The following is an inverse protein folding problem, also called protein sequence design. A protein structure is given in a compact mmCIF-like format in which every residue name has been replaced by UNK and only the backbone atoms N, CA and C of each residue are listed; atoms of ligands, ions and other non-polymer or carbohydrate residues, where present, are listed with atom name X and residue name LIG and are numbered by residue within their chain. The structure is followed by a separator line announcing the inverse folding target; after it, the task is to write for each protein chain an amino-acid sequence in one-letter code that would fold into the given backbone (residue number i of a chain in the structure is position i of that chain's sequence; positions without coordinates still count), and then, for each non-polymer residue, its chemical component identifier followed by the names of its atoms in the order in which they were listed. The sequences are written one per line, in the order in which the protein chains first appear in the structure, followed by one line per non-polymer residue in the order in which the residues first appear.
data_IF_903823276075
#
_entry.id   IF_903823276075
#
_cell.length_a   1.000
_cell.length_b   1.000
_cell.length_c   1.000
_cell.angle_alpha   90.00
_cell.angle_beta   90.00
_cell.angle_gamma   90.00
#
_symmetry.space_group_name_H-M   'P 1'
#
loop_
_entity.id
_entity.type
_entity.pdbx_description
1 polymer ?
#
# COMPACT_ATOMS: atom_id res chain seq x y z
N UNK A 1 33.76 -87.84 -8.07
CA UNK A 1 33.22 -86.76 -6.70
C UNK A 1 33.25 -85.49 -6.98
N UNK A 2 33.55 -84.93 -7.83
CA UNK A 2 33.89 -83.95 -8.68
C UNK A 2 32.38 -82.67 -9.12
N UNK A 3 31.85 -83.52 -9.83
CA UNK A 3 30.65 -82.84 -10.22
C UNK A 3 29.70 -82.44 -9.89
N UNK A 4 29.21 -83.40 -8.55
CA UNK A 4 27.93 -82.97 -7.73
C UNK A 4 28.32 -81.07 -6.99
N UNK A 5 29.55 -80.97 -6.43
CA UNK A 5 30.00 -79.99 -5.85
C UNK A 5 30.05 -78.62 -6.60
N UNK A 6 30.05 -79.00 -7.70
CA UNK A 6 30.05 -77.83 -8.99
C UNK A 6 28.56 -77.18 -9.39
N UNK A 7 27.70 -78.38 -9.36
CA UNK A 7 26.45 -77.86 -10.18
C UNK A 7 25.14 -77.44 -8.63
N UNK A 8 25.78 -78.14 -7.15
CA UNK A 8 25.26 -77.29 -6.30
C UNK A 8 25.62 -75.78 -6.24
N UNK A 9 26.69 -75.46 -6.58
CA UNK A 9 27.46 -73.90 -6.27
C UNK A 9 26.59 -73.39 -7.24
N UNK A 10 26.28 -73.78 -8.43
CA UNK A 10 25.84 -73.19 -9.69
C UNK A 10 24.40 -72.73 -9.65
N UNK A 11 23.44 -73.61 -8.61
CA UNK A 11 22.55 -73.43 -8.12
C UNK A 11 21.95 -72.78 -7.15
N UNK A 12 23.13 -72.37 -6.04
CA UNK A 12 23.16 -71.46 -5.12
C UNK A 12 23.47 -69.88 -5.35
N UNK A 13 24.03 -70.20 -6.48
CA UNK A 13 24.22 -69.04 -7.01
C UNK A 13 23.36 -67.75 -8.09
N UNK A 14 22.71 -69.18 -8.51
CA UNK A 14 21.30 -69.04 -9.49
C UNK A 14 20.16 -68.21 -8.88
N UNK A 15 20.17 -68.40 -7.46
CA UNK A 15 19.37 -68.40 -6.29
C UNK A 15 19.31 -66.80 -5.99
N UNK A 16 20.71 -66.64 -5.46
CA UNK A 16 21.08 -65.29 -4.86
C UNK A 16 21.10 -64.70 -5.72
N UNK A 17 21.20 -64.59 -7.35
CA UNK A 17 20.91 -63.92 -8.45
C UNK A 17 19.40 -63.42 -8.43
N UNK A 18 18.69 -64.39 -8.67
CA UNK A 18 17.46 -64.51 -8.62
C UNK A 18 16.80 -63.14 -7.36
N UNK A 19 16.96 -63.85 -6.13
CA UNK A 19 16.57 -62.82 -5.18
C UNK A 19 17.13 -61.05 -5.08
N UNK A 20 18.20 -61.28 -5.60
CA UNK A 20 18.40 -59.83 -6.06
C UNK A 20 18.11 -58.77 -6.76
N UNK A 21 17.26 -59.88 -8.06
CA UNK A 21 16.79 -59.21 -8.83
C UNK A 21 14.95 -58.16 -8.52
N UNK A 22 14.86 -59.57 -8.09
CA UNK A 22 13.66 -59.46 -6.70
C UNK A 22 13.20 -57.95 -6.21
N UNK A 23 14.11 -58.37 -5.26
CA UNK A 23 14.42 -56.98 -4.52
C UNK A 23 15.43 -55.65 -4.86
N UNK A 24 15.71 -55.78 -6.31
CA UNK A 24 15.97 -54.54 -7.12
C UNK A 24 14.52 -54.61 -7.83
N UNK A 25 13.50 -55.29 -8.41
CA UNK A 25 12.33 -54.72 -8.63
C UNK A 25 11.49 -54.32 -7.85
N UNK A 26 11.04 -54.99 -6.74
CA UNK A 26 10.46 -54.37 -5.36
C UNK A 26 10.89 -52.86 -4.92
N UNK A 27 12.44 -52.70 -4.91
CA UNK A 27 12.57 -51.29 -4.44
C UNK A 27 12.26 -50.19 -5.88
N UNK A 28 12.41 -50.49 -6.68
CA UNK A 28 11.46 -49.84 -8.02
C UNK A 28 10.63 -49.06 -8.48
N UNK A 29 9.42 -50.49 -7.48
CA UNK A 29 7.96 -50.02 -7.90
C UNK A 29 7.68 -49.37 -6.19
N UNK A 30 8.32 -49.50 -5.42
CA UNK A 30 8.37 -48.37 -3.98
C UNK A 30 9.23 -46.90 -4.44
N UNK A 31 9.78 -46.77 -5.18
CA UNK A 31 10.17 -45.19 -5.42
C UNK A 31 9.39 -45.00 -6.50
N UNK A 32 8.49 -45.61 -7.22
CA UNK A 32 7.84 -45.27 -8.27
C UNK A 32 6.45 -44.93 -7.65
N UNK A 33 6.25 -45.77 -6.72
CA UNK A 33 4.60 -45.46 -6.45
C UNK A 33 4.56 -44.02 -5.01
N UNK A 34 6.08 -43.78 -4.39
CA UNK A 34 6.31 -42.54 -3.59
C UNK A 34 6.86 -41.16 -4.14
N UNK A 35 6.87 -41.64 -5.73
CA UNK A 35 7.35 -40.76 -6.44
C UNK A 35 6.12 -39.94 -6.65
N UNK A 36 4.69 -40.54 -7.22
CA UNK A 36 3.66 -40.22 -7.91
C UNK A 36 2.75 -40.31 -6.49
N UNK A 37 2.82 -40.29 -5.54
CA UNK A 37 2.10 -39.71 -4.28
C UNK A 37 2.55 -38.20 -3.82
N UNK A 38 3.92 -37.71 -4.15
CA UNK A 38 4.62 -36.85 -3.52
C UNK A 38 4.04 -35.69 -5.14
N UNK A 39 3.80 -36.04 -6.12
CA UNK A 39 3.12 -35.22 -7.22
C UNK A 39 1.79 -34.78 -7.12
N UNK A 40 0.95 -35.39 -6.32
CA UNK A 40 -0.34 -35.38 -6.28
C UNK A 40 -0.57 -34.82 -4.84
N UNK A 41 0.34 -34.13 -4.55
CA UNK A 41 -0.26 -33.52 -3.19
C UNK A 41 0.04 -31.74 -3.07
N UNK A 42 1.07 -31.56 -4.34
CA UNK A 42 0.57 -30.15 -4.41
C UNK A 42 0.06 -29.29 -5.38
N UNK A 43 -1.20 -29.81 -5.31
CA UNK A 43 -2.23 -29.87 -6.41
C UNK A 43 -3.66 -28.03 -5.30
N UNK A 44 -3.47 -27.93 -5.45
CA UNK A 44 -4.95 -26.76 -5.03
C UNK A 44 -5.26 -26.65 -3.48
N UNK A 45 -4.12 -25.62 -3.12
CA UNK A 45 -4.68 -24.74 -1.90
C UNK A 45 -5.14 -23.58 -3.34
N UNK A 46 -6.39 -23.79 -3.68
CA UNK A 46 -7.22 -22.94 -4.36
C UNK A 46 -7.65 -22.25 -3.45
N UNK A 47 -7.61 -20.74 -3.36
CA UNK A 47 -7.78 -19.85 -2.31
C UNK A 47 -9.32 -19.42 -2.86
N UNK A 48 -10.27 -19.83 -2.20
CA UNK A 48 -11.58 -19.90 -2.72
C UNK A 48 -11.49 -18.18 -2.95
N UNK A 49 -12.38 -17.82 -3.97
CA UNK A 49 -12.09 -16.49 -3.97
C UNK A 49 -12.65 -15.77 -2.70
N UNK A 50 -12.24 -14.57 -2.45
CA UNK A 50 -12.76 -13.88 -1.63
C UNK A 50 -14.34 -13.15 -1.75
N UNK A 51 -15.22 -13.17 -0.75
CA UNK A 51 -16.32 -13.12 -0.96
C UNK A 51 -16.77 -11.83 -0.57
N UNK A 52 -17.61 -11.02 -1.87
CA UNK A 52 -18.47 -9.73 -1.47
C UNK A 52 -18.75 -9.71 -0.30
N UNK A 53 -18.68 -8.85 0.80
CA UNK A 53 -19.15 -8.36 1.90
C UNK A 53 -20.17 -7.15 1.77
N UNK A 54 -21.69 -7.29 2.70
CA UNK A 54 -22.25 -6.33 2.38
C UNK A 54 -22.74 -6.11 3.97
N UNK A 55 -22.35 -4.18 3.81
CA UNK A 55 -22.89 -3.54 5.72
C UNK A 55 -23.92 -2.80 5.12
N UNK A 56 -25.09 -2.69 5.78
CA UNK A 56 -25.96 -1.96 5.34
C UNK A 56 -25.87 -0.80 6.19
N UNK A 57 -25.73 -0.90 7.33
CA UNK A 57 -25.52 -0.33 8.43
C UNK A 57 -26.67 0.36 9.38
N UNK A 58 -27.55 -0.59 8.87
CA UNK A 58 -28.56 -0.20 9.91
C UNK A 58 -29.05 -0.21 10.94
N UNK A 59 -28.09 -0.61 11.93
CA UNK A 59 -27.55 -1.18 12.85
C UNK A 59 -26.38 -1.23 13.50
N UNK A 60 -25.41 -0.90 14.68
CA UNK A 60 -24.13 -1.12 14.91
C UNK A 60 -23.42 -2.36 15.52
N UNK A 61 -24.55 -3.10 15.16
CA UNK A 61 -23.95 -4.68 15.59
C UNK A 61 -22.62 -5.29 14.72
N UNK A 62 -21.75 -5.40 15.83
CA UNK A 62 -20.46 -6.01 15.87
C UNK A 62 -19.40 -4.98 15.40
N UNK A 63 -19.81 -3.64 15.20
CA UNK A 63 -18.81 -2.73 15.14
C UNK A 63 -18.04 -2.81 16.14
N UNK A 64 -16.19 -2.45 15.83
CA UNK A 64 -15.71 -2.05 17.24
C UNK A 64 -14.99 -0.47 16.86
N UNK A 65 -15.53 -0.18 17.57
CA UNK A 65 -15.41 1.28 17.93
C UNK A 65 -14.32 1.60 19.16
N UNK A 66 -13.00 1.80 19.32
CA UNK A 66 -12.29 1.86 20.16
C UNK A 66 -12.50 3.28 20.59
N UNK A 67 -12.65 4.36 19.69
CA UNK A 67 -12.61 5.47 20.59
C UNK A 67 -13.60 6.15 19.86
N UNK A 68 -14.64 5.87 19.15
CA UNK A 68 -16.01 7.08 18.62
C UNK A 68 -17.09 6.11 19.49
N UNK A 69 -18.28 6.61 19.16
CA UNK A 69 -19.59 6.68 19.69
C UNK A 69 -19.92 6.34 18.12
N UNK A 70 -21.00 4.96 18.73
CA UNK A 70 -21.53 4.56 17.34
C UNK A 70 -23.25 4.24 17.15
N UNK A 71 -24.05 4.93 16.65
CA UNK A 71 -25.44 4.84 16.68
C UNK A 71 -25.81 5.06 15.51
N UNK A 72 -27.29 3.90 15.21
CA UNK A 72 -28.31 3.44 13.98
C UNK A 72 -29.42 4.81 14.43
N UNK A 73 -29.31 5.50 13.21
CA UNK A 73 -30.06 6.38 12.73
C UNK A 73 -30.51 6.67 11.78
N UNK A 74 -31.64 7.32 10.96
CA UNK A 74 -32.06 7.48 9.65
C UNK A 74 -31.82 9.29 9.23
N UNK A 75 -30.95 9.50 8.54
CA UNK A 75 -30.30 10.21 8.12
C UNK A 75 -30.17 10.74 6.85
N UNK A 76 -30.94 12.16 5.60
CA UNK A 76 -31.37 12.67 4.89
C UNK A 76 -32.36 11.22 4.34
N UNK A 77 -32.85 10.72 4.78
CA UNK A 77 -33.83 9.57 4.40
C UNK A 77 -33.41 8.13 4.18
N UNK A 78 -32.10 7.92 4.74
CA UNK A 78 -31.62 6.31 4.68
C UNK A 78 -31.12 6.01 6.36
N UNK A 79 -31.11 4.93 6.51
CA UNK A 79 -30.81 4.14 7.43
C UNK A 79 -29.19 4.15 7.42
N UNK A 80 -28.76 4.79 8.58
CA UNK A 80 -27.34 4.91 8.47
C UNK A 80 -26.79 4.73 9.90
N UNK A 81 -25.34 4.84 10.43
CA UNK A 81 -25.07 4.37 11.50
C UNK A 81 -24.17 5.81 11.80
N UNK A 82 -24.45 7.10 12.57
CA UNK A 82 -24.00 8.13 12.71
C UNK A 82 -22.43 7.60 13.54
N UNK A 83 -21.68 8.41 13.50
CA UNK A 83 -20.32 8.03 14.24
C UNK A 83 -19.70 9.87 14.70
N UNK A 84 -19.41 9.56 15.87
CA UNK A 84 -18.71 10.64 16.56
C UNK A 84 -17.85 10.49 17.35
N UNK A 85 -16.93 11.31 17.72
CA UNK A 85 -15.57 10.85 18.76
C UNK A 85 -15.77 10.95 20.29
N UNK A 86 -15.33 9.76 20.86
CA UNK A 86 -15.62 9.33 22.19
C UNK A 86 -14.56 10.06 22.93
N UNK A 87 -14.31 11.21 23.83
CA UNK A 87 -12.98 11.26 24.40
C UNK A 87 -12.08 12.53 23.80
N UNK A 88 -11.11 12.33 23.94
CA UNK A 88 -10.21 14.01 23.93
C UNK A 88 -9.30 13.78 22.38
N UNK A 89 -9.51 12.10 21.51
CA UNK A 89 -8.99 12.31 20.47
C UNK A 89 -9.21 13.15 19.04
N UNK A 90 -8.24 13.23 17.93
CA UNK A 90 -9.08 14.05 17.39
C UNK A 90 -9.68 13.27 16.09
N UNK A 91 -9.33 11.89 15.82
CA UNK A 91 -9.47 11.11 15.31
C UNK A 91 -9.76 9.86 15.35
N UNK A 92 -11.09 9.14 15.11
CA UNK A 92 -11.53 8.08 15.58
C UNK A 92 -12.41 6.87 14.37
N UNK A 93 -11.91 5.98 14.44
CA UNK A 93 -12.34 4.83 14.03
C UNK A 93 -13.33 3.59 13.94
N UNK A 94 -14.54 3.52 13.54
CA UNK A 94 -15.35 1.83 13.53
C UNK A 94 -15.01 1.08 12.54
N UNK A 95 -14.65 -0.27 13.26
CA UNK A 95 -14.30 -1.39 12.06
C UNK A 95 -15.08 -1.82 11.96
N UNK A 96 -15.34 -2.20 10.50
CA UNK A 96 -16.18 -3.67 10.05
C UNK A 96 -16.09 -4.93 10.35
N UNK A 97 -16.80 -5.28 10.70
CA UNK A 97 -16.14 -6.83 11.45
C UNK A 97 -16.14 -7.74 10.10
N UNK A 98 -14.99 -9.10 10.83
CA UNK A 98 -14.76 -9.78 9.58
C UNK A 98 -13.90 -9.36 8.66
N UNK A 99 -13.76 -8.55 8.35
CA UNK A 99 -13.03 -7.39 7.08
C UNK A 99 -11.79 -8.13 7.35
N UNK A 100 -11.04 -8.45 5.93
CA UNK A 100 -9.66 -8.23 5.66
C UNK A 100 -9.14 -8.29 4.76
N UNK A 101 -8.97 -6.77 4.06
CA UNK A 101 -9.23 -6.23 2.68
C UNK A 101 -7.87 -6.08 2.50
N UNK A 102 -6.93 -6.68 1.03
CA UNK A 102 -5.63 -6.42 0.51
C UNK A 102 -5.82 -6.06 -0.85
N UNK A 103 -6.94 -5.69 -1.71
CA UNK A 103 -6.77 -5.77 -2.29
C UNK A 103 -8.48 -5.90 -3.28
N UNK A 104 -9.03 -4.88 -4.55
CA UNK A 104 -10.46 -4.92 -4.81
C UNK A 104 -11.24 -3.22 -4.55
N UNK A 105 -12.31 -3.83 -4.65
CA UNK A 105 -13.36 -2.59 -4.29
C UNK A 105 -14.22 -1.74 -2.87
N UNK A 106 -13.94 -0.81 -1.97
CA UNK A 106 -14.80 -0.57 -1.53
C UNK A 106 -15.91 0.53 -1.80
N UNK A 107 -17.09 -0.18 -1.97
CA UNK A 107 -17.86 1.20 -1.82
C UNK A 107 -18.43 1.77 -0.60
N UNK A 108 -18.75 2.84 -0.37
CA UNK A 108 -19.78 3.44 0.85
C UNK A 108 -21.01 4.65 0.25
N UNK A 109 -21.57 4.74 0.91
CA UNK A 109 -22.45 6.09 1.24
C UNK A 109 -21.94 6.71 2.48
N UNK A 110 -21.18 7.96 2.21
CA UNK A 110 -20.97 8.40 3.37
C UNK A 110 -21.41 10.19 3.40
N UNK A 111 -21.61 10.87 4.66
CA UNK A 111 -22.50 11.99 4.89
C UNK A 111 -21.67 12.39 5.95
N UNK A 112 -21.76 14.17 6.20
CA UNK A 112 -21.22 14.46 7.31
C UNK A 112 -22.62 15.82 7.66
N UNK A 113 -22.31 16.30 9.15
CA UNK A 113 -23.44 16.99 9.62
C UNK A 113 -21.97 18.03 10.38
N UNK A 114 -21.79 19.44 10.39
CA UNK A 114 -20.86 20.05 10.94
C UNK A 114 -21.95 20.36 12.17
N UNK A 115 -21.11 20.41 13.24
CA UNK A 115 -21.63 20.71 14.69
C UNK A 115 -21.33 22.25 15.54
N UNK A 116 -20.20 22.80 14.26
CA UNK A 116 -19.54 23.88 14.52
C UNK A 116 -20.46 25.24 14.39
N UNK A 117 -20.57 26.45 15.47
CA UNK A 117 -21.27 27.63 15.34
C UNK A 117 -21.30 28.00 13.92
N UNK A 118 -22.94 28.78 13.39
CA UNK A 118 -23.26 29.36 12.23
C UNK A 118 -21.89 30.77 11.93
N UNK A 119 -21.44 30.63 10.44
CA UNK A 119 -20.51 31.44 10.06
C UNK A 119 -19.21 31.31 10.42
N UNK A 120 -18.80 29.78 11.33
CA UNK A 120 -17.31 29.72 11.43
C UNK A 120 -17.46 28.54 10.14
N UNK A 121 -16.23 28.81 9.19
CA UNK A 121 -16.30 27.72 7.97
C UNK A 121 -15.44 26.68 8.54
N UNK A 122 -15.42 25.23 7.99
CA UNK A 122 -15.02 24.34 8.85
C UNK A 122 -15.03 23.30 7.29
N UNK A 123 -13.60 22.66 7.42
CA UNK A 123 -13.68 21.95 5.86
C UNK A 123 -14.36 20.66 6.13
N UNK A 124 -14.92 19.74 7.23
CA UNK A 124 -15.20 18.58 7.27
C UNK A 124 -14.59 17.70 6.98
N UNK A 125 -14.85 16.49 7.53
CA UNK A 125 -13.66 15.34 7.22
C UNK A 125 -14.67 14.17 7.80
N UNK A 126 -14.83 13.36 7.10
CA UNK A 126 -15.58 11.91 6.78
C UNK A 126 -14.68 11.04 5.68
N UNK A 127 -14.11 9.80 6.20
CA UNK A 127 -13.96 9.21 4.99
C UNK A 127 -13.91 7.28 5.55
N UNK A 128 -13.12 6.66 4.50
CA UNK A 128 -12.88 5.30 4.80
C UNK A 128 -11.33 5.02 4.71
N UNK A 129 -11.42 4.21 5.65
CA UNK A 129 -9.56 3.84 5.97
C UNK A 129 -9.56 2.53 6.08
N UNK A 130 -8.66 1.81 5.29
CA UNK A 130 -8.69 0.06 4.49
C UNK A 130 -6.95 -0.63 5.15
N UNK A 131 -7.28 -1.19 5.15
CA UNK A 131 -6.03 -1.81 5.24
C UNK A 131 -5.15 -1.66 7.00
N UNK A 132 -6.29 -1.64 7.93
CA UNK A 132 -6.44 -1.25 9.51
C UNK A 132 -6.28 -2.05 10.19
N UNK A 133 -4.79 -2.04 10.97
CA UNK A 133 -4.80 -2.76 11.78
C UNK A 133 -5.46 -3.39 13.16
N UNK A 134 -5.56 -4.43 13.35
CA UNK A 134 -6.73 -4.63 14.69
C UNK A 134 -6.79 -3.78 15.98
N UNK A 135 -5.75 -3.31 16.41
CA UNK A 135 -5.77 -2.01 16.83
C UNK A 135 -5.59 -0.71 17.08
N UNK A 136 -5.73 -0.36 15.33
CA UNK A 136 -6.12 1.27 14.63
C UNK A 136 -4.98 1.55 14.39
N UNK A 137 -3.73 1.16 14.93
CA UNK A 137 -2.74 2.16 14.96
C UNK A 137 -1.90 2.70 13.75
N UNK A 138 -2.52 1.35 12.49
CA UNK A 138 -1.93 1.30 11.51
C UNK A 138 -3.11 1.61 10.35
N UNK A 139 -2.97 2.92 9.41
CA UNK A 139 -4.49 2.49 8.39
C UNK A 139 -4.11 3.28 7.36
N UNK A 140 -4.64 3.31 6.10
CA UNK A 140 -4.23 3.88 4.89
C UNK A 140 -6.04 4.44 4.98
N UNK A 141 -6.24 5.64 4.35
CA UNK A 141 -7.67 6.53 4.67
C UNK A 141 -7.99 7.44 2.56
N UNK A 142 -8.63 7.50 2.57
CA UNK A 142 -9.29 8.48 1.86
C UNK A 142 -10.12 8.99 2.57
N UNK A 143 -10.30 10.71 2.60
CA UNK A 143 -11.18 11.25 3.15
C UNK A 143 -11.77 12.80 2.01
N UNK A 144 -12.78 12.98 2.56
CA UNK A 144 -13.18 14.02 2.14
C UNK A 144 -13.42 15.04 3.15
N UNK A 145 -13.39 16.33 2.17
CA UNK A 145 -13.33 17.73 2.85
C UNK A 145 -14.66 18.28 2.12
N UNK A 146 -15.83 18.22 2.28
CA UNK A 146 -17.22 18.94 1.37
C UNK A 146 -16.84 20.52 1.67
N UNK A 147 -16.18 21.14 2.55
CA UNK A 147 -16.49 22.40 3.18
C UNK A 147 -15.46 23.35 2.31
N UNK A 148 -14.08 22.23 1.88
CA UNK A 148 -13.08 23.14 1.22
C UNK A 148 -13.54 23.44 -0.62
N UNK A 149 -14.54 22.47 -0.69
CA UNK A 149 -14.95 22.20 -2.35
C UNK A 149 -15.37 23.73 -2.84
N UNK A 150 -16.61 24.19 -1.63
CA UNK A 150 -17.14 25.97 -1.96
C UNK A 150 -16.63 26.95 -1.59
N UNK A 151 -14.89 26.98 -1.48
CA UNK A 151 -13.72 27.57 -0.52
C UNK A 151 -13.75 28.67 -1.91
N UNK A 152 -13.80 30.15 -1.08
CA UNK A 152 -13.49 31.12 -2.23
C UNK A 152 -12.13 30.64 -2.79
N UNK A 153 -11.03 30.94 -2.24
CA UNK A 153 -10.05 30.64 -1.92
C UNK A 153 -9.49 28.61 -2.91
N UNK A 154 -8.66 29.24 -4.38
CA UNK A 154 -8.76 28.09 -4.93
C UNK A 154 -7.98 27.00 -4.40
N UNK A 155 -7.09 27.09 -3.39
CA UNK A 155 -5.61 26.82 -2.65
C UNK A 155 -6.83 25.46 -1.90
N UNK A 156 -7.31 26.10 -1.10
CA UNK A 156 -8.31 25.46 -0.45
C UNK A 156 -9.30 24.50 -0.98
N UNK A 157 -10.03 24.80 -2.28
CA UNK A 157 -10.45 23.78 -3.14
C UNK A 157 -9.85 22.66 -3.34
N UNK A 158 -8.46 22.61 -4.21
CA UNK A 158 -7.62 21.73 -3.98
C UNK A 158 -7.21 20.89 -3.29
N UNK A 159 -7.95 20.65 -2.35
CA UNK A 159 -7.51 20.00 -0.85
C UNK A 159 -8.99 19.34 -0.51
N UNK A 160 -10.08 19.32 -1.41
CA UNK A 160 -11.21 18.95 -1.05
C UNK A 160 -11.33 17.41 -0.87
N UNK A 161 -10.41 16.50 -1.90
CA UNK A 161 -10.40 14.84 -1.45
C UNK A 161 -8.64 14.81 -0.66
N UNK A 162 -8.53 14.12 0.11
CA UNK A 162 -7.03 13.67 0.69
C UNK A 162 -6.77 12.05 0.85
N UNK A 163 -5.27 11.85 0.95
CA UNK A 163 -5.12 10.34 0.95
C UNK A 163 -4.05 10.54 2.26
N UNK A 164 -4.26 9.76 3.05
CA UNK A 164 -3.23 9.60 4.64
C UNK A 164 -2.46 8.32 4.50
N UNK A 165 -2.13 7.74 5.09
CA UNK A 165 -1.48 6.69 5.95
C UNK A 165 -1.01 7.02 7.18
N UNK A 166 -1.72 6.32 8.02
CA UNK A 166 -1.27 6.96 9.79
C UNK A 166 -0.86 5.44 10.10
N UNK A 167 0.62 5.77 10.75
CA UNK A 167 0.86 7.39 11.23
C UNK A 167 2.14 7.30 10.41
N UNK A 168 2.51 8.36 10.68
CA UNK A 168 3.74 8.72 9.89
C UNK A 168 3.57 9.63 8.32
N UNK A 169 2.78 9.26 7.54
CA UNK A 169 2.22 9.91 6.00
C UNK A 169 0.94 10.62 6.31
N UNK A 170 0.89 11.91 7.25
CA UNK A 170 -0.47 12.56 7.93
C UNK A 170 -0.40 13.90 6.68
N UNK A 171 -1.49 14.53 6.22
CA UNK A 171 -1.81 15.16 5.40
C UNK A 171 -0.97 16.21 5.04
N UNK A 172 0.09 16.80 6.29
CA UNK A 172 0.78 17.84 6.35
C UNK A 172 2.21 17.40 5.51
N UNK A 173 3.00 16.38 6.12
CA UNK A 173 3.74 15.37 5.16
C UNK A 173 3.77 15.53 3.86
N UNK A 174 2.56 14.42 3.32
CA UNK A 174 2.07 14.77 2.24
C UNK A 174 2.05 15.77 1.89
N UNK A 175 1.79 16.48 2.12
CA UNK A 175 1.49 17.91 1.17
C UNK A 175 2.85 18.97 1.19
N UNK A 176 3.76 18.27 2.17
CA UNK A 176 4.87 19.16 2.17
C UNK A 176 5.80 18.48 1.76
N UNK A 177 6.25 17.55 1.16
CA UNK A 177 6.88 16.24 0.13
C UNK A 177 6.76 16.09 -1.06
N UNK A 178 5.29 15.87 -1.15
CA UNK A 178 4.70 15.58 -2.71
C UNK A 178 3.79 16.50 -2.99
N UNK A 179 3.78 17.75 -2.95
CA UNK A 179 2.80 18.88 -3.42
C UNK A 179 1.73 18.22 -4.19
N UNK A 180 0.27 18.46 -4.80
CA UNK A 180 -0.49 18.34 -5.01
C UNK A 180 -0.89 16.75 -6.12
N UNK A 181 0.35 15.05 -5.20
CA UNK A 181 0.00 14.33 -5.38
C UNK A 181 -0.93 13.11 -4.82
N UNK A 182 -1.26 13.55 -3.40
CA UNK A 182 -2.12 12.87 -2.52
C UNK A 182 -3.07 13.82 -2.22
N UNK A 183 -3.57 14.57 -3.24
CA UNK A 183 -5.01 15.61 -2.33
C UNK A 183 -4.94 15.95 -3.85
N UNK A 184 -6.69 16.27 -4.48
CA UNK A 184 -7.21 17.12 -5.16
C UNK A 184 -8.29 17.70 -4.77
N UNK A 185 -8.80 18.49 -6.35
CA UNK A 185 -10.50 18.87 -6.51
C UNK A 185 -11.21 17.84 -6.21
N UNK A 186 -12.32 17.77 -5.68
CA UNK A 186 -13.66 17.59 -6.25
C UNK A 186 -14.50 18.17 -5.68
N UNK A 187 -16.10 18.54 -6.74
CA UNK A 187 -17.41 18.69 -6.24
C UNK A 187 -18.30 18.05 -4.90
N UNK A 188 -18.24 18.32 -3.88
CA UNK A 188 -18.72 18.19 -3.28
C UNK A 188 -19.48 19.03 -2.17
N UNK A 189 -20.44 18.69 -1.39
CA UNK A 189 -21.44 19.27 -0.68
C UNK A 189 -22.07 18.91 0.66
N UNK A 190 -21.82 19.96 1.33
CA UNK A 190 -22.44 19.65 2.88
C UNK A 190 -23.42 19.19 3.21
N UNK A 191 -23.82 18.26 4.04
CA UNK A 191 -25.38 17.36 4.31
C UNK A 191 -25.79 16.92 3.42
N UNK A 192 -24.89 16.16 2.40
CA UNK A 192 -25.43 15.09 0.96
C UNK A 192 -24.93 14.10 1.25
N UNK A 193 -25.22 12.96 0.61
CA UNK A 193 -25.09 11.53 0.45
C UNK A 193 -24.13 11.57 -0.63
N UNK A 194 -22.66 11.69 -0.11
CA UNK A 194 -21.92 11.17 -1.49
C UNK A 194 -21.42 9.75 -1.61
N UNK A 195 -21.57 9.43 -2.52
CA UNK A 195 -20.98 7.85 -2.85
C UNK A 195 -19.61 7.91 -3.44
N UNK A 196 -18.92 7.22 -2.69
CA UNK A 196 -17.41 6.33 -2.76
C UNK A 196 -17.65 5.45 -2.94
N UNK A 197 -16.15 5.48 -4.37
CA UNK A 197 -15.84 3.79 -4.49
C UNK A 197 -14.36 4.24 -4.35
N UNK A 198 -13.23 2.64 -3.77
CA UNK A 198 -12.24 3.20 -3.52
C UNK A 198 -11.63 1.65 -4.58
N UNK A 199 -11.03 2.14 -5.20
CA UNK A 199 -10.59 0.94 -6.07
C UNK A 199 -8.67 0.15 -5.64
N UNK A 200 -8.11 -0.91 -5.03
CA UNK A 200 -7.36 -0.49 -4.77
C UNK A 200 -6.56 -2.22 -5.37
N UNK A 201 -5.08 -1.69 -6.23
CA UNK A 201 -4.87 -2.83 -6.22
C UNK A 201 -3.13 -2.78 -5.99
N UNK A 202 -2.44 -3.75 -5.53
CA UNK A 202 -1.21 -3.98 -4.79
C UNK A 202 -1.07 -2.36 -3.72
N UNK A 203 0.08 -1.23 -4.72
CA UNK A 203 0.11 -0.27 -3.97
C UNK A 203 -0.46 0.95 -5.02
N UNK A 204 -1.43 0.14 -5.45
CA UNK A 204 -1.92 2.04 -6.51
C UNK A 204 -3.33 1.90 -5.51
N UNK A 205 -3.93 3.43 -5.51
CA UNK A 205 -5.26 3.15 -5.46
C UNK A 205 -6.16 4.25 -5.88
N UNK A 206 -7.41 4.25 -6.38
CA UNK A 206 -8.22 5.14 -7.20
C UNK A 206 -9.20 5.49 -6.17
N UNK A 207 -9.54 6.71 -5.95
CA UNK A 207 -11.06 7.50 -5.36
C UNK A 207 -11.72 8.28 -6.74
N UNK A 208 -13.05 7.61 -6.46
CA UNK A 208 -14.42 7.79 -7.79
C UNK A 208 -15.00 8.54 -6.08
N UNK A 209 -16.38 9.67 -6.72
CA UNK A 209 -17.12 10.10 -6.21
C UNK A 209 -18.43 10.39 -7.27
N UNK A 210 -19.58 9.93 -6.47
CA UNK A 210 -20.98 10.32 -7.16
C UNK A 210 -21.07 8.88 -8.26
N UNK A 211 -20.11 7.96 -8.85
CA UNK A 211 -20.46 7.35 -10.15
C UNK A 211 -20.37 7.93 -11.39
N UNK A 212 -18.91 8.69 -11.15
CA UNK A 212 -17.85 8.93 -11.92
C UNK A 212 -17.20 8.32 -12.73
N UNK A 213 -16.87 8.32 -13.80
CA UNK A 213 -16.19 7.46 -14.65
C UNK A 213 -14.74 7.65 -14.45
N UNK A 214 -14.17 8.97 -14.15
CA UNK A 214 -13.01 9.55 -13.71
C UNK A 214 -13.27 9.40 -12.35
N UNK A 215 -11.45 8.90 -11.82
CA UNK A 215 -11.07 9.03 -10.67
C UNK A 215 -10.95 10.96 -9.95
N UNK A 216 -11.53 10.86 -9.17
CA UNK A 216 -11.39 12.16 -8.09
C UNK A 216 -10.01 12.14 -7.81
N UNK A 217 -9.38 11.21 -7.56
CA UNK A 217 -7.97 10.67 -6.89
C UNK A 217 -7.31 9.63 -7.30
N UNK A 218 -6.02 10.27 -7.98
CA UNK A 218 -5.58 8.61 -8.02
C UNK A 218 -3.84 8.32 -7.49
N UNK A 219 -3.66 7.73 -6.66
CA UNK A 219 -2.37 7.35 -5.52
C UNK A 219 -1.75 6.12 -6.32
N UNK A 220 -0.28 6.38 -6.69
CA UNK A 220 0.51 5.39 -7.99
C UNK A 220 1.33 5.99 -6.20
N UNK A 221 1.82 4.67 -5.35
CA UNK A 221 2.18 4.40 -4.43
C UNK A 221 1.66 4.47 -2.92
N UNK A 222 0.90 4.02 -2.59
CA UNK A 222 0.66 3.93 -1.38
C UNK A 222 1.36 3.80 -0.36
N UNK A 223 1.29 4.79 0.74
CA UNK A 223 2.40 4.95 1.94
C UNK A 223 2.61 3.40 2.98
N UNK A 224 1.36 3.30 3.56
CA UNK A 224 1.01 1.34 4.53
C UNK A 224 2.08 1.00 4.34
N UNK A 225 2.67 0.12 5.04
CA UNK A 225 3.19 -0.70 5.63
C UNK A 225 2.71 -2.34 5.19
N UNK A 226 1.49 -2.04 5.39
CA UNK A 226 0.40 -2.69 5.57
C UNK A 226 -0.66 -3.39 4.36
N UNK A 227 0.01 -4.47 3.12
CA UNK A 227 -0.68 -4.65 2.36
C UNK A 227 -2.47 -5.84 2.72
N UNK A 228 -2.83 -5.48 3.80
CA UNK A 228 -4.27 -5.78 4.40
C UNK A 228 -4.19 -5.88 5.66
N UNK A 229 -5.95 -5.80 5.89
CA UNK A 229 -6.48 -5.50 7.54
C UNK A 229 -7.62 -5.05 6.71
N UNK A 230 -8.16 -4.93 8.75
CA UNK A 230 -9.81 -4.22 8.60
C UNK A 230 -9.97 -3.00 7.23
N UNK A 231 -11.64 -2.82 7.27
CA UNK A 231 -11.81 -1.94 6.71
C UNK A 231 -12.65 -0.89 7.88
N UNK A 232 -12.71 0.12 8.10
CA UNK A 232 -12.86 0.94 8.51
C UNK A 232 -13.31 2.20 8.12
N UNK A 233 -14.48 3.25 9.11
CA UNK A 233 -15.19 4.46 8.87
C UNK A 233 -14.74 5.44 9.12
N UNK A 234 -14.23 6.15 9.42
CA UNK A 234 -13.45 7.04 9.95
C UNK A 234 -13.83 8.84 9.98
N UNK A 235 -13.90 9.35 11.29
CA UNK A 235 -14.49 10.59 11.37
C UNK A 235 -13.46 11.39 12.26
N UNK A 236 -13.38 12.80 12.18
CA UNK A 236 -12.98 13.67 12.88
C UNK A 236 -13.75 14.31 14.00
N UNK A 237 -12.87 15.20 14.67
CA UNK A 237 -13.61 15.73 15.95
C UNK A 237 -14.58 17.35 15.16
N UNK A 238 -15.48 17.48 16.11
CA UNK A 238 -16.77 18.66 15.57
C UNK A 238 -17.55 18.16 14.65
N UNK A 239 -17.60 17.16 14.32
CA UNK A 239 -18.45 16.15 13.03
C UNK A 239 -19.10 15.35 13.71
N UNK A 240 -20.49 15.25 12.56
CA UNK A 240 -21.35 13.60 12.94
C UNK A 240 -21.39 13.44 11.26
N UNK A 241 -20.65 12.67 11.59
CA UNK A 241 -20.74 11.71 10.39
C UNK A 241 -21.24 10.55 10.16
N UNK A 242 -21.97 9.95 8.88
CA UNK A 242 -22.97 9.08 8.59
C UNK A 242 -22.27 8.27 7.73
N UNK A 243 -22.50 7.10 7.84
CA UNK A 243 -22.20 5.68 7.08
C UNK A 243 -23.64 5.11 6.49
N UNK A 244 -23.68 4.67 5.38
CA UNK A 244 -24.74 3.33 5.23
C UNK A 244 -24.13 2.99 3.89
N UNK A 245 -24.74 1.62 3.56
CA UNK A 245 -24.57 0.65 2.11
C UNK A 245 -23.03 0.24 1.91
N UNK A 246 -22.13 0.12 2.79
CA UNK A 246 -20.81 -0.37 2.41
C UNK A 246 -20.99 -1.72 1.98
N UNK A 247 -20.05 -1.06 0.90
CA UNK A 247 -19.93 -3.16 0.15
C UNK A 247 -18.51 -2.89 0.01
N UNK A 248 -18.00 -4.26 0.04
CA UNK A 248 -16.51 -4.67 -0.04
C UNK A 248 -16.63 -5.94 -1.13
N UNK A 249 -15.68 -5.16 -2.36
CA UNK A 249 -15.55 -7.17 -3.19
C UNK A 249 -14.15 -7.04 -3.12
N UNK A 250 -13.62 -8.28 -2.67
CA UNK A 250 -12.51 -8.24 -3.00
C UNK A 250 -11.93 -8.77 -3.78
N UNK A 251 -10.69 -8.50 -4.37
CA UNK A 251 -10.02 -9.20 -5.49
C UNK A 251 -9.00 -10.23 -5.42
N UNK A 252 -8.20 -10.40 -6.61
CA UNK A 252 -6.89 -11.75 -6.36
C UNK A 252 -5.75 -10.47 -5.77
N UNK A 253 -5.27 -10.74 -4.62
CA UNK A 253 -4.53 -9.73 -4.47
C UNK A 253 -2.72 -9.33 -5.29
N UNK A 254 -2.52 -8.81 -5.60
CA UNK A 254 -1.46 -8.49 -6.84
C UNK A 254 -0.34 -8.86 -6.03
N UNK A 255 0.59 -9.80 -6.77
CA UNK A 255 2.20 -9.66 -5.89
C UNK A 255 2.74 -8.34 -5.98
N UNK A 256 2.82 -7.84 -5.23
CA UNK A 256 3.59 -6.83 -4.58
C UNK A 256 4.85 -7.73 -4.11
N UNK A 257 5.68 -7.56 -4.75
CA UNK A 257 7.11 -8.24 -4.10
C UNK A 257 7.77 -7.50 -3.28
N UNK A 258 7.55 -8.05 -1.69
CA UNK A 258 8.62 -7.25 -0.48
C UNK A 258 9.30 -7.62 -1.12
N UNK A 259 9.79 -6.43 -1.24
CA UNK A 259 10.65 -5.53 -1.77
C UNK A 259 12.78 -6.51 -1.64
N UNK A 260 12.66 -6.55 -3.24
CA UNK A 260 14.38 -7.00 -2.92
C UNK A 260 15.27 -6.20 -2.29
N UNK A 261 16.33 -6.30 -1.80
CA UNK A 261 17.52 -5.89 -1.01
C UNK A 261 17.88 -4.68 -1.63
N UNK A 262 17.71 -3.50 -0.89
CA UNK A 262 17.91 -2.05 -1.58
C UNK A 262 19.50 -2.36 -1.72
N UNK A 263 20.52 -2.35 -1.35
CA UNK A 263 21.93 -2.90 -0.90
C UNK A 263 22.22 -2.72 -2.73
N UNK A 264 23.30 -2.66 -2.92
CA UNK A 264 23.66 -2.46 -4.67
C UNK A 264 24.04 -0.99 -5.64
N UNK A 265 24.48 -1.53 -6.73
CA UNK A 265 24.98 -0.33 -7.40
C UNK A 265 23.26 -0.04 -8.39
N UNK A 266 22.90 1.44 -8.40
CA UNK A 266 22.01 1.58 -9.08
C UNK A 266 22.13 2.86 -10.39
N UNK A 267 22.17 2.87 -11.45
CA UNK A 267 21.91 3.67 -12.47
C UNK A 267 19.80 4.76 -12.15
N UNK A 268 20.09 6.22 -11.76
CA UNK A 268 19.15 6.80 -11.94
C UNK A 268 18.72 7.97 -12.60
N UNK A 269 17.61 7.61 -12.88
CA UNK A 269 17.39 9.04 -14.20
C UNK A 269 16.05 9.64 -13.32
N UNK A 270 16.71 10.89 -12.88
CA UNK A 270 15.77 11.93 -12.42
C UNK A 270 15.17 13.39 -13.66
N UNK A 271 13.83 13.23 -13.41
CA UNK A 271 13.01 14.42 -14.30
C UNK A 271 12.02 15.40 -13.95
N UNK A 272 12.41 16.52 -13.96
CA UNK A 272 11.16 17.89 -13.75
C UNK A 272 11.17 18.26 -14.72
N UNK A 273 10.55 19.43 -14.27
CA UNK A 273 10.46 20.89 -15.40
C UNK A 273 11.55 21.52 -15.29
N UNK A 274 13.10 21.38 -14.73
CA UNK A 274 14.04 21.69 -14.57
C UNK A 274 14.62 21.16 -15.69
N UNK A 275 14.14 19.97 -16.40
CA UNK A 275 15.01 19.62 -17.06
C UNK A 275 15.21 17.77 -16.43
N UNK A 276 16.28 17.21 -16.89
CA UNK A 276 16.65 15.83 -16.28
C UNK A 276 18.29 15.80 -15.78
N UNK A 277 18.63 14.94 -14.78
CA UNK A 277 19.73 14.22 -14.54
C UNK A 277 19.72 12.73 -14.99
N UNK A 278 21.00 12.26 -14.83
CA UNK A 278 21.33 10.22 -14.48
C UNK A 278 22.26 10.80 -13.25
N UNK A 279 22.38 9.77 -12.75
CA UNK A 279 23.38 9.82 -11.22
C UNK A 279 23.11 7.99 -10.85
N UNK A 280 24.52 7.94 -10.38
CA UNK A 280 24.83 6.71 -9.77
C UNK A 280 24.26 6.46 -8.33
N UNK A 281 23.93 5.43 -7.77
CA UNK A 281 23.73 5.54 -6.37
C UNK A 281 24.37 3.96 -5.89
N UNK A 282 25.30 4.34 -5.01
CA UNK A 282 25.78 2.75 -4.16
C UNK A 282 25.41 2.89 -3.13
N UNK A 283 24.44 1.42 -2.59
CA UNK A 283 23.55 1.86 -1.46
C UNK A 283 24.22 0.48 -0.81
N UNK A 284 23.91 0.84 0.91
CA UNK A 284 23.92 -0.46 1.74
C UNK A 284 23.02 -0.25 2.73
N UNK A 285 22.78 -1.14 3.12
CA UNK A 285 21.82 -1.54 3.99
C UNK A 285 22.19 -2.36 5.29
N UNK A 286 21.75 -1.64 6.74
CA UNK A 286 21.74 -2.23 7.87
C UNK A 286 20.22 -2.01 8.37
N UNK A 287 19.74 -3.42 8.33
CA UNK A 287 17.88 -3.39 9.01
C UNK A 287 17.24 -2.60 8.13
N UNK A 288 16.81 -1.26 9.20
CA UNK A 288 16.18 -0.58 8.56
C UNK A 288 17.15 0.66 7.95
N UNK A 289 17.96 0.95 7.70
CA UNK A 289 19.27 2.06 7.62
C UNK A 289 19.78 2.01 6.57
N UNK A 290 19.73 2.82 5.76
CA UNK A 290 20.58 3.10 4.41
C UNK A 290 21.33 4.14 4.66
N UNK A 291 22.52 3.56 3.90
CA UNK A 291 23.84 4.52 3.89
C UNK A 291 24.29 4.42 2.03
N UNK A 292 25.51 4.93 1.60
CA UNK A 292 25.60 5.00 0.42
C UNK A 292 26.26 6.41 -0.24
N UNK A 293 26.40 6.39 -1.69
CA UNK A 293 26.79 7.76 -2.12
C UNK A 293 25.99 7.86 -3.27
N UNK A 294 26.12 8.84 -3.38
CA UNK A 294 25.50 9.70 -4.71
C UNK A 294 26.46 10.26 -5.48
N UNK A 295 27.02 9.42 -7.21
CA UNK A 295 27.69 10.50 -7.94
C UNK A 295 26.43 11.14 -9.30
N UNK A 296 26.61 12.65 -9.99
CA UNK A 296 25.72 13.00 -10.88
C UNK A 296 26.18 14.04 -10.62
N UNK A 297 24.93 15.19 -11.08
CA UNK A 297 25.17 16.57 -11.29
C UNK A 297 25.27 17.53 -10.06
N UNK A 298 24.69 16.45 -9.37
CA UNK A 298 24.74 17.43 -7.61
C UNK A 298 25.88 16.89 -6.81
N UNK A 299 27.06 16.47 -7.53
CA UNK A 299 28.06 16.09 -7.04
C UNK A 299 28.66 14.95 -7.00
N UNK A 300 29.71 14.77 -6.96
CA UNK A 300 30.38 13.50 -6.82
C UNK A 300 30.85 12.38 -5.64
N UNK A 301 30.22 11.23 -5.24
CA UNK A 301 30.73 11.07 -3.78
C UNK A 301 29.82 11.41 -2.90
N UNK A 302 28.81 12.45 -3.23
CA UNK A 302 28.12 12.66 -2.14
C UNK A 302 27.52 11.52 -1.07
N UNK A 303 27.68 11.60 0.06
CA UNK A 303 26.74 10.64 1.13
C UNK A 303 25.58 10.59 1.59
N UNK A 304 24.91 9.25 1.00
CA UNK A 304 23.58 9.32 1.61
C UNK A 304 23.04 8.65 2.48
N UNK A 305 21.80 9.36 3.04
CA UNK A 305 21.82 8.32 4.56
C UNK A 305 20.04 8.14 4.17
N UNK A 306 19.23 7.26 4.95
CA UNK A 306 18.49 6.98 4.63
C UNK A 306 17.60 5.74 5.42
N UNK A 307 16.17 5.81 5.26
CA UNK A 307 15.39 4.35 5.84
C UNK A 307 14.73 3.45 4.28
N UNK A 308 14.89 2.02 4.67
CA UNK A 308 14.33 1.45 3.85
C UNK A 308 13.43 0.39 4.87
N UNK A 309 12.16 0.82 4.50
CA UNK A 309 10.95 -0.34 5.03
C UNK A 309 10.24 -0.76 3.78
N UNK A 310 10.04 -2.65 3.71
CA UNK A 310 9.11 -3.17 2.95
C UNK A 310 8.86 -2.25 1.77
N UNK A 311 9.91 -2.37 1.02
CA UNK A 311 10.43 -1.98 -0.01
C UNK A 311 10.08 -0.72 -0.85
N UNK A 312 9.53 0.46 0.65
CA UNK A 312 9.56 2.19 0.50
C UNK A 312 10.99 2.36 0.91
N UNK A 313 11.53 2.98 0.09
CA UNK A 313 12.94 3.84 0.45
C UNK A 313 13.25 5.33 0.60
N UNK A 314 13.35 5.74 1.35
CA UNK A 314 13.48 7.43 1.70
C UNK A 314 14.91 7.42 2.03
N UNK A 315 15.24 8.49 1.05
CA UNK A 315 17.24 9.11 0.95
C UNK A 315 17.46 10.28 1.07
N UNK A 316 18.27 10.86 1.81
CA UNK A 316 18.62 12.22 1.81
C UNK A 316 20.06 12.64 1.65
N UNK A 317 20.89 13.76 1.13
CA UNK A 317 22.09 14.34 0.97
C UNK A 317 22.17 15.36 0.61
N UNK A 318 23.00 16.25 0.92
CA UNK A 318 23.62 17.50 0.84
C UNK A 318 24.53 17.40 -0.60
N UNK A 319 24.19 18.53 -1.48
CA UNK A 319 24.62 18.39 -3.07
C UNK A 319 24.72 19.81 -3.06
N UNK A 320 25.31 20.08 -4.48
CA UNK A 320 25.79 21.37 -5.38
C UNK A 320 25.02 21.48 -6.26
N UNK A 321 23.91 22.99 -6.32
CA UNK A 321 22.87 23.12 -7.66
C UNK A 321 24.08 23.42 -8.62
N UNK A 322 24.40 22.69 -9.95
CA UNK A 322 24.87 22.93 -10.92
C UNK A 322 24.90 24.47 -11.58
N UNK A 323 25.93 25.28 -11.87
CA UNK A 323 26.10 26.58 -12.66
C UNK A 323 25.61 26.98 -14.17
N UNK A 324 25.39 25.38 -14.49
CA UNK A 324 24.51 25.51 -16.44
C UNK A 324 23.24 25.75 -15.79
N UNK A 325 22.92 25.13 -14.69
CA UNK A 325 20.99 25.28 -14.45
C UNK A 325 20.77 26.55 -15.04
N UNK A 326 19.49 25.96 -15.38
CA UNK A 326 18.61 27.21 -16.15
C UNK A 326 17.68 27.87 -15.06
N UNK A 327 18.03 26.76 -13.60
CA UNK A 327 17.05 27.56 -12.57
C UNK A 327 18.00 27.81 -11.33
N UNK A 328 17.49 28.95 -11.12
CA UNK A 328 18.18 29.56 -9.91
C UNK A 328 20.19 29.28 -9.42
N UNK A 329 20.31 30.10 -8.96
CA UNK A 329 21.94 30.35 -8.78
C UNK A 329 22.74 29.44 -8.29
N UNK A 330 23.78 28.83 -8.49
CA UNK A 330 24.36 27.50 -8.01
C UNK A 330 24.95 28.12 -6.57
N UNK A 331 25.18 27.10 -6.17
CA UNK A 331 25.11 26.54 -4.40
C UNK A 331 24.70 25.21 -3.83
N UNK A 332 24.69 25.61 -2.45
CA UNK A 332 24.48 23.83 -1.90
C UNK A 332 23.05 24.03 -1.87
N UNK A 333 22.60 22.68 -1.84
CA UNK A 333 21.03 21.78 -1.92
C UNK A 333 21.16 21.14 -1.20
N UNK A 334 19.76 20.34 -0.95
CA UNK A 334 19.53 19.14 0.33
C UNK A 334 18.85 18.92 -0.94
N UNK A 335 18.95 17.28 -0.90
CA UNK A 335 18.12 16.23 -2.11
C UNK A 335 17.27 15.39 -1.28
N UNK A 336 15.96 14.70 -1.43
CA UNK A 336 15.65 14.22 -1.02
C UNK A 336 14.78 13.23 -2.03
N UNK A 337 15.26 11.42 -2.03
CA UNK A 337 14.35 11.09 -2.61
C UNK A 337 13.95 10.05 -1.81
N UNK A 338 12.37 10.03 -2.63
CA UNK A 338 11.07 8.61 -1.91
C UNK A 338 11.23 7.94 -2.94
N UNK A 339 10.68 6.48 -2.77
CA UNK A 339 10.22 5.47 -3.86
C UNK A 339 10.14 4.09 -2.99
N UNK A 340 9.86 3.49 -4.12
CA UNK A 340 9.02 1.92 -4.09
C UNK A 340 10.53 1.21 -5.04
N UNK A 341 10.91 0.16 -4.18
CA UNK A 341 11.97 -0.78 -5.24
C UNK A 341 11.56 -1.77 -5.30
N UNK A 342 11.13 -2.78 -6.80
CA UNK A 342 11.30 -4.06 -6.97
C UNK A 342 11.66 -4.53 -8.18
N UNK A 343 12.29 -5.57 -7.20
CA UNK A 343 13.11 -6.70 -8.08
C UNK A 343 14.86 -5.64 -8.04
N UNK A 344 15.11 -5.46 -9.73
CA UNK A 344 16.17 -4.79 -10.45
C UNK A 344 15.63 -3.34 -10.88
N UNK A 345 14.56 -2.89 -10.14
CA UNK A 345 14.00 -1.02 -10.70
C UNK A 345 13.40 -0.78 -9.88
N UNK A 346 13.40 0.61 -9.58
CA UNK A 346 12.97 1.75 -8.39
C UNK A 346 12.68 2.98 -9.21
N UNK A 347 11.11 3.39 -8.65
CA UNK A 347 10.54 4.64 -9.23
C UNK A 347 9.87 5.47 -7.94
N UNK A 348 10.28 6.80 -8.13
CA UNK A 348 9.84 7.43 -6.76
C UNK A 348 10.04 9.37 -7.40
N UNK A 349 9.70 10.07 -6.44
CA UNK A 349 10.02 11.41 -6.33
C UNK A 349 11.13 11.62 -5.84
N UNK A 350 11.99 12.82 -6.60
CA UNK A 350 13.38 13.35 -6.02
C UNK A 350 12.66 14.68 -5.62
N UNK A 351 12.78 15.66 -4.33
CA UNK A 351 13.33 16.81 -4.42
C UNK A 351 14.36 17.45 -4.41
N UNK A 352 14.50 18.32 -5.09
CA UNK A 352 16.40 19.36 -4.70
C UNK A 352 15.35 20.73 -4.44
N UNK A 353 15.90 21.00 -2.63
CA UNK A 353 15.36 22.29 -1.93
C UNK A 353 15.68 23.04 -2.99
N UNK A 354 14.28 24.07 -3.14
CA UNK A 354 14.07 25.23 -3.51
C UNK A 354 14.42 25.57 -5.23
N UNK A 355 15.03 24.30 -5.77
CA UNK A 355 15.31 24.06 -7.13
C UNK A 355 14.47 23.36 -8.04
N UNK A 356 14.00 22.07 -7.88
CA UNK A 356 13.20 21.47 -8.43
C UNK A 356 12.46 19.87 -7.84
N UNK A 357 11.44 19.91 -8.14
CA UNK A 357 10.38 18.24 -7.74
C UNK A 357 10.39 17.77 -8.67
N UNK A 358 10.60 16.53 -9.02
CA UNK A 358 10.46 15.78 -10.13
C UNK A 358 10.11 14.25 -10.02
N UNK A 359 9.71 13.11 -10.94
CA UNK A 359 10.03 11.89 -10.66
C UNK A 359 11.48 11.30 -11.05
N UNK A 360 11.71 9.58 -10.79
CA UNK A 360 12.55 9.58 -10.57
C UNK A 360 12.29 8.03 -11.37
N UNK A 361 13.58 7.27 -11.69
CA UNK A 361 13.40 5.96 -11.94
C UNK A 361 15.00 5.31 -11.94
N UNK A 362 14.92 4.42 -11.36
CA UNK A 362 16.59 3.29 -11.11
C UNK A 362 16.60 2.02 -11.81
N UNK A 363 17.68 1.47 -11.89
CA UNK A 363 17.97 0.24 -12.60
C UNK A 363 19.30 -0.29 -11.94
N UNK A 364 19.12 -1.37 -11.46
CA UNK A 364 19.82 -2.08 -10.74
C UNK A 364 21.14 -2.19 -11.42
N UNK A 365 22.46 -1.70 -11.47
CA UNK A 365 23.31 -2.39 -11.97
C UNK A 365 24.15 -3.71 -11.43
N UNK A 366 23.96 -4.59 -12.90
CA UNK A 366 24.53 -5.73 -12.94
C UNK A 366 26.25 -6.08 -12.47
#
# INVERSE_FOLDING_TARGET
MSTRREAVRLLVSASKRAEAEVEKASLKRWVTCCAVTVLAASCLFAQTPAREQTFPLRDTTGLIAPNVKTEAVKYLGRESVRITIDGEDRAGLALLPGTDFQDGVIEADIALKITTPPGVRYPGFVGIAFRVRPDASHYELFYLRPGNSEAPDQAMRNHSVQYVSEPGFGWYRLRREWPCVYESHAELAMETWTKVRIEVAGRAAKLYLNGSAKPSLVVDGLKGEDLHGAVGLWTFTDEETYFSNVRITPAAPQNVKNGSDVAGSWEMRYSSDAGGMDALMELHRDGNKVTGTWSGPLGEGRAITGTWRNGYLELSFAGEWPKESRQGAPGPVNAFLTGWIDGASGKGRMRVEGRSDGAWVAKRKE
#
